data_IF_583030772537
#
_entry.id   IF_583030772537
#
_cell.length_a   1.000
_cell.length_b   1.000
_cell.length_c   1.000
_cell.angle_alpha   90.00
_cell.angle_beta   90.00
_cell.angle_gamma   90.00
#
_symmetry.space_group_name_H-M   'P 1'
#
loop_
_entity.id
_entity.type
_entity.pdbx_description
1 polymer ?
#
# COMPACT_ATOMS: atom_id res chain seq x y z
N UNK A 1 14.65 23.98 24.83
CA UNK A 1 13.35 23.46 25.48
C UNK A 1 12.62 22.33 25.02
N UNK A 2 11.83 22.60 23.46
CA UNK A 2 11.29 21.70 22.75
C UNK A 2 11.63 20.93 21.89
N UNK A 3 12.76 20.71 21.84
CA UNK A 3 13.89 19.62 20.82
C UNK A 3 14.36 18.70 22.09
N UNK A 4 13.82 18.23 23.92
CA UNK A 4 14.11 17.14 24.40
C UNK A 4 12.72 16.82 24.73
N UNK A 5 11.65 17.74 24.22
CA UNK A 5 10.24 17.10 24.61
C UNK A 5 9.95 16.36 23.53
N UNK A 6 10.32 16.74 21.83
CA UNK A 6 10.05 15.58 20.41
C UNK A 6 10.63 14.63 20.85
N UNK A 7 11.73 14.08 21.21
CA UNK A 7 12.73 13.29 21.47
C UNK A 7 12.45 12.55 22.57
N UNK A 8 11.41 12.46 23.20
CA UNK A 8 11.15 11.85 24.72
C UNK A 8 9.84 11.38 23.79
N UNK A 9 8.65 11.91 22.96
CA UNK A 9 7.63 11.30 22.29
C UNK A 9 8.07 10.37 21.29
N UNK A 10 8.97 10.65 20.10
CA UNK A 10 9.11 9.81 19.47
C UNK A 10 10.28 8.38 20.01
N UNK A 11 10.59 8.58 21.35
CA UNK A 11 11.51 7.31 21.93
C UNK A 11 10.24 6.44 22.74
N UNK A 12 9.23 7.49 23.02
CA UNK A 12 7.96 6.17 23.40
C UNK A 12 7.31 5.80 22.81
N UNK A 13 7.11 7.02 21.01
CA UNK A 13 6.46 5.64 20.49
C UNK A 13 7.05 4.70 19.77
N UNK A 14 8.28 5.11 19.13
CA UNK A 14 9.19 4.07 18.81
C UNK A 14 8.90 2.71 20.30
N UNK A 15 9.36 2.72 20.94
CA UNK A 15 8.35 1.55 22.26
C UNK A 15 7.55 1.05 22.19
N UNK A 16 6.50 1.80 21.76
CA UNK A 16 5.14 1.17 21.64
C UNK A 16 5.04 0.35 20.79
N UNK A 17 5.72 1.16 19.23
CA UNK A 17 6.18 -0.12 18.15
C UNK A 17 6.31 -0.84 18.12
N UNK A 18 7.22 -1.18 18.84
CA UNK A 18 7.96 -2.37 19.13
C UNK A 18 7.32 -3.85 19.85
N UNK A 19 6.57 -2.94 20.97
CA UNK A 19 5.96 -3.54 21.83
C UNK A 19 4.42 -4.51 21.11
N UNK A 20 3.89 -3.76 20.17
CA UNK A 20 2.83 -3.80 19.49
C UNK A 20 3.14 -5.05 18.38
N UNK A 21 4.08 -4.76 17.79
CA UNK A 21 4.96 -5.49 16.92
C UNK A 21 5.69 -7.08 17.08
N UNK A 22 5.66 -7.03 18.77
CA UNK A 22 6.41 -8.55 19.24
C UNK A 22 5.11 -9.30 19.80
N UNK A 23 4.01 -8.28 20.26
CA UNK A 23 2.94 -9.20 20.37
C UNK A 23 2.17 -9.84 19.29
N UNK A 24 1.85 -9.25 18.12
CA UNK A 24 1.53 -9.26 17.03
C UNK A 24 2.20 -11.13 16.71
N UNK A 25 3.69 -10.98 16.71
CA UNK A 25 4.23 -12.32 16.53
C UNK A 25 3.93 -13.55 17.17
N UNK A 26 3.55 -13.19 18.40
CA UNK A 26 2.95 -14.16 19.88
C UNK A 26 2.02 -14.55 19.34
N UNK A 27 0.92 -13.74 18.61
CA UNK A 27 -0.49 -14.25 18.23
C UNK A 27 -0.37 -15.05 17.17
N UNK A 28 0.75 -14.55 16.42
CA UNK A 28 0.51 -15.18 14.68
C UNK A 28 1.48 -16.86 15.20
N UNK A 29 2.46 -17.28 16.07
CA UNK A 29 2.64 -18.22 16.45
C UNK A 29 1.79 -19.27 17.54
N UNK A 30 1.27 -18.82 18.05
CA UNK A 30 -0.23 -19.09 18.77
C UNK A 30 -1.23 -19.71 17.94
N UNK A 31 -1.40 -19.33 16.75
CA UNK A 31 -2.62 -19.75 15.72
C UNK A 31 -1.70 -20.68 14.44
N UNK A 32 -0.58 -20.68 14.98
CA UNK A 32 0.28 -21.70 14.13
C UNK A 32 0.85 -21.32 12.99
N UNK A 33 0.77 -20.09 12.63
CA UNK A 33 1.62 -19.43 11.54
C UNK A 33 2.61 -18.79 11.71
N UNK A 34 3.88 -19.23 11.86
CA UNK A 34 5.04 -18.21 12.37
C UNK A 34 5.50 -17.42 11.38
N UNK A 35 5.89 -16.68 11.71
CA UNK A 35 6.88 -15.37 10.96
C UNK A 35 7.96 -15.37 11.09
N UNK A 36 9.02 -15.87 11.20
CA UNK A 36 10.00 -15.65 11.26
C UNK A 36 10.53 -14.26 10.71
N UNK A 37 10.03 -13.82 9.25
CA UNK A 37 10.71 -12.83 8.69
C UNK A 37 9.76 -11.44 9.11
N UNK A 38 9.06 -11.32 10.14
CA UNK A 38 8.15 -10.22 10.47
C UNK A 38 9.23 -9.34 10.98
N UNK A 39 9.44 -8.26 10.26
CA UNK A 39 10.27 -7.01 10.67
C UNK A 39 9.40 -6.01 11.04
N UNK A 40 9.45 -4.75 11.34
CA UNK A 40 8.66 -4.10 12.51
C UNK A 40 9.69 -2.08 11.92
N UNK A 41 9.06 -1.56 11.09
CA UNK A 41 9.95 -0.53 10.40
C UNK A 41 9.07 0.79 10.87
N UNK A 42 9.82 1.49 12.17
CA UNK A 42 9.03 2.70 13.04
C UNK A 42 9.57 3.69 11.50
N UNK A 43 8.84 3.59 10.27
CA UNK A 43 9.07 5.23 9.16
C UNK A 43 8.56 6.24 10.01
N UNK A 44 7.56 6.66 10.74
CA UNK A 44 7.36 7.87 10.93
C UNK A 44 6.89 7.75 12.30
N UNK A 45 8.47 8.79 13.24
CA UNK A 45 7.64 8.88 14.48
C UNK A 45 6.99 9.71 15.64
N UNK A 46 6.29 10.34 14.32
CA UNK A 46 5.57 11.43 14.46
C UNK A 46 4.25 11.65 14.65
N UNK A 47 3.96 10.42 13.65
CA UNK A 47 2.37 9.95 13.41
C UNK A 47 1.93 9.03 14.15
N UNK A 48 3.00 7.78 14.48
CA UNK A 48 3.41 6.55 15.41
C UNK A 48 2.87 5.45 13.97
N UNK A 49 2.69 5.40 12.98
CA UNK A 49 2.67 4.29 12.15
C UNK A 49 4.07 3.57 11.92
N UNK A 50 3.57 2.54 11.78
CA UNK A 50 4.49 1.72 12.00
C UNK A 50 4.30 0.53 10.94
N UNK A 51 5.50 0.09 10.13
CA UNK A 51 5.79 -0.61 8.76
C UNK A 51 5.73 -1.99 9.54
N UNK A 52 5.28 -3.20 9.18
CA UNK A 52 5.32 -4.71 9.50
C UNK A 52 5.07 -5.31 8.32
N UNK A 53 6.22 -5.66 8.22
CA UNK A 53 6.37 -6.51 6.99
C UNK A 53 6.29 -8.08 7.32
N UNK A 54 5.87 -9.17 7.18
CA UNK A 54 5.70 -10.46 7.72
C UNK A 54 6.90 -11.52 6.70
N UNK A 55 7.77 -10.85 5.99
CA UNK A 55 9.06 -12.03 5.45
C UNK A 55 8.10 -12.57 4.10
N UNK A 56 8.78 -13.95 4.35
CA UNK A 56 8.21 -14.88 3.30
C UNK A 56 6.96 -15.76 4.00
N UNK A 57 5.94 -15.68 3.56
CA UNK A 57 4.91 -16.69 3.95
C UNK A 57 4.46 -17.64 3.16
N UNK A 58 3.65 -18.73 3.15
CA UNK A 58 2.79 -19.69 2.55
C UNK A 58 1.84 -19.19 2.05
N UNK A 59 1.71 -19.28 0.63
CA UNK A 59 0.49 -18.66 0.22
C UNK A 59 -1.09 -19.12 0.79
N UNK A 60 -0.99 -20.10 1.49
CA UNK A 60 -2.28 -20.71 2.09
C UNK A 60 -2.24 -20.16 3.50
N UNK A 61 -1.31 -19.41 4.08
CA UNK A 61 -0.71 -19.25 5.60
C UNK A 61 -1.56 -17.58 4.97
N UNK A 62 -1.26 -16.84 4.06
CA UNK A 62 -1.77 -15.53 3.66
C UNK A 62 -3.01 -15.11 3.96
N UNK A 63 -3.95 -16.25 3.81
CA UNK A 63 -5.48 -15.85 3.86
C UNK A 63 -5.85 -16.05 5.10
N UNK A 64 -5.54 -17.08 5.84
CA UNK A 64 -5.26 -17.11 7.20
C UNK A 64 -5.32 -16.29 8.15
N UNK A 65 -3.86 -15.33 7.85
CA UNK A 65 -3.26 -13.66 8.57
C UNK A 65 -4.34 -12.73 7.87
N UNK A 66 -4.47 -12.71 6.75
CA UNK A 66 -6.18 -11.67 6.73
C UNK A 66 -6.94 -12.09 7.52
N UNK A 67 -7.56 -12.99 7.49
CA UNK A 67 -8.71 -13.36 8.27
C UNK A 67 -8.51 -13.08 9.56
N UNK A 68 -7.38 -13.18 10.16
CA UNK A 68 -7.08 -13.04 11.62
C UNK A 68 -7.68 -11.40 11.99
N UNK A 69 -6.63 -10.76 10.98
CA UNK A 69 -6.49 -9.29 11.23
C UNK A 69 -7.93 -8.39 10.62
N UNK A 70 -9.02 -9.44 9.71
CA UNK A 70 -10.14 -8.26 10.05
C UNK A 70 -11.00 -8.80 11.01
N UNK A 71 -11.00 -10.31 11.24
CA UNK A 71 -11.55 -10.54 13.00
C UNK A 71 -11.40 -9.86 14.09
N UNK A 72 -10.07 -9.17 14.02
CA UNK A 72 -9.72 -8.35 15.29
C UNK A 72 -9.76 -7.19 14.78
N UNK A 73 -9.93 -6.47 13.90
CA UNK A 73 -10.67 -5.41 13.41
C UNK A 73 -12.04 -4.92 13.60
N UNK A 74 -12.64 -6.15 12.93
CA UNK A 74 -14.32 -5.95 13.07
C UNK A 74 -14.53 -6.36 14.71
N UNK A 75 -13.87 -6.99 15.52
CA UNK A 75 -13.90 -7.01 16.98
C UNK A 75 -13.38 -5.81 17.70
N UNK A 76 -12.65 -5.08 17.04
CA UNK A 76 -11.80 -3.45 17.93
C UNK A 76 -12.89 -2.40 17.50
N UNK A 77 -14.70 -2.33 16.73
CA UNK A 77 -14.99 -1.28 16.32
C UNK A 77 -15.13 0.01 17.11
N UNK A 78 -14.53 0.78 17.30
CA UNK A 78 -14.77 2.15 17.83
C UNK A 78 -13.49 2.46 17.81
N UNK A 79 -13.13 3.91 16.83
CA UNK A 79 -12.02 4.45 16.63
C UNK A 79 -10.48 3.71 16.33
N UNK A 80 -9.96 4.31 15.08
CA UNK A 80 -8.44 4.59 14.64
C UNK A 80 -7.78 3.02 13.86
N UNK A 81 -7.79 2.27 13.35
CA UNK A 81 -6.87 1.92 12.37
C UNK A 81 -7.04 0.79 11.28
N UNK A 82 -7.23 1.38 9.56
CA UNK A 82 -7.68 1.00 8.99
C UNK A 82 -6.49 -0.17 8.46
N UNK A 83 -6.20 -1.56 8.19
CA UNK A 83 -5.67 -2.50 7.68
C UNK A 83 -6.01 -2.90 6.34
N UNK A 84 -5.75 -1.60 5.29
CA UNK A 84 -5.94 -1.45 3.88
C UNK A 84 -4.79 -2.98 3.18
N UNK A 85 -5.52 -4.20 3.18
CA UNK A 85 -4.26 -4.74 1.95
C UNK A 85 -4.30 -3.74 0.89
N UNK A 86 -3.26 -3.51 0.18
CA UNK A 86 -3.29 -2.52 -0.71
C UNK A 86 -3.97 -3.55 -1.59
N UNK A 87 -5.34 -3.69 -2.22
CA UNK A 87 -5.92 -4.59 -3.19
C UNK A 87 -5.10 -4.36 -4.58
N UNK A 88 -4.59 -5.21 -5.02
CA UNK A 88 -3.75 -5.65 -6.68
C UNK A 88 -4.79 -5.27 -7.39
N UNK A 89 -4.45 -4.26 -7.92
CA UNK A 89 -5.82 -3.85 -9.12
C UNK A 89 -5.92 -4.93 -10.52
N UNK A 90 -6.96 -5.09 -10.76
CA UNK A 90 -7.27 -6.21 -11.86
C UNK A 90 -6.43 -5.34 -12.99
N UNK A 91 -6.38 -6.44 -13.79
CA UNK A 91 -5.76 -6.12 -15.59
C UNK A 91 -6.89 -5.11 -16.14
N UNK A 92 -6.30 -4.32 -16.51
CA UNK A 92 -7.58 -3.02 -17.05
C UNK A 92 -7.66 -1.61 -15.74
N UNK A 93 -7.54 -2.26 -14.55
CA UNK A 93 -7.70 -0.95 -13.81
C UNK A 93 -7.00 0.05 -13.91
N UNK A 94 -7.42 0.83 -13.78
CA UNK A 94 -6.72 2.43 -14.31
C UNK A 94 -6.02 3.03 -12.52
N UNK A 95 -4.97 3.31 -12.81
CA UNK A 95 -4.27 3.35 -11.94
C UNK A 95 -3.22 4.67 -11.97
N UNK A 96 -2.48 5.59 -10.80
CA UNK A 96 -1.22 6.74 -10.89
C UNK A 96 -0.75 6.31 -10.23
N UNK A 97 0.48 5.91 -11.18
CA UNK A 97 1.96 6.23 -10.62
C UNK A 97 2.19 7.33 -10.04
N UNK A 98 2.53 7.59 -9.04
CA UNK A 98 2.82 8.98 -8.14
C UNK A 98 4.14 9.52 -8.78
N UNK A 99 4.75 8.38 -8.45
CA UNK A 99 6.49 8.60 -8.52
C UNK A 99 6.71 9.24 -9.70
N UNK A 100 6.43 8.18 -10.38
CA UNK A 100 6.19 9.14 -12.37
C UNK A 100 5.75 10.09 -12.25
N UNK A 101 4.43 10.11 -11.51
CA UNK A 101 3.29 11.26 -12.21
C UNK A 101 2.64 11.15 -13.13
N UNK A 102 2.27 9.75 -13.59
CA UNK A 102 1.55 9.65 -14.87
C UNK A 102 0.51 7.90 -14.54
N UNK A 103 -0.87 8.42 -15.66
CA UNK A 103 -1.58 7.38 -15.32
C UNK A 103 -1.64 6.05 -16.04
N UNK A 104 -1.74 4.97 -15.93
CA UNK A 104 -2.18 4.16 -16.61
C UNK A 104 -2.87 2.43 -16.19
N UNK A 105 -2.88 2.01 -17.78
CA UNK A 105 -3.86 0.12 -16.64
C UNK A 105 -3.14 -0.50 -16.46
N UNK A 106 -3.52 -1.00 -15.64
CA UNK A 106 -2.31 -2.40 -14.65
C UNK A 106 -2.82 -3.24 -15.44
N UNK A 107 -1.88 -4.00 -16.16
CA UNK A 107 -1.05 -4.97 -17.01
C UNK A 107 -0.93 -6.68 -16.62
N UNK A 108 -0.01 -6.34 -15.01
CA UNK A 108 0.16 -7.59 -15.08
C UNK A 108 1.78 -7.39 -13.77
N UNK A 109 1.92 -8.15 -13.06
CA UNK A 109 3.03 -8.02 -11.72
C UNK A 109 4.24 -9.14 -12.44
N UNK A 110 5.27 -7.81 -12.67
CA UNK A 110 6.22 -8.47 -12.98
C UNK A 110 7.30 -8.14 -11.84
N UNK A 111 7.76 -9.37 -11.01
CA UNK A 111 8.44 -10.04 -9.72
C UNK A 111 7.91 -9.03 -8.87
N UNK A 112 8.58 -8.07 -8.18
CA UNK A 112 7.93 -6.90 -7.22
C UNK A 112 7.05 -5.50 -7.86
N UNK A 113 7.89 -5.33 -9.23
CA UNK A 113 7.00 -4.49 -9.72
C UNK A 113 5.92 -4.42 -10.63
N UNK A 114 4.72 -3.62 -10.56
CA UNK A 114 3.35 -3.56 -11.46
C UNK A 114 3.75 -3.10 -12.94
N UNK A 115 3.16 -3.78 -13.84
CA UNK A 115 3.16 -3.63 -15.12
C UNK A 115 2.46 -2.40 -15.95
N UNK A 116 2.75 -1.21 -15.91
CA UNK A 116 1.27 -0.53 -16.29
C UNK A 116 1.91 -0.26 -18.32
N UNK A 117 0.90 -0.06 -18.52
CA UNK A 117 0.59 0.83 -19.88
C UNK A 117 -0.10 1.87 -19.86
N UNK A 118 -0.10 2.80 -20.77
CA UNK A 118 -0.52 3.68 -21.29
C UNK A 118 -1.87 3.94 -21.34
N UNK A 119 -2.87 5.12 -20.87
CA UNK A 119 -4.24 4.69 -20.93
C UNK A 119 -4.51 5.05 -22.62
N UNK A 120 -3.81 6.12 -22.96
CA UNK A 120 -4.12 6.33 -24.29
C UNK A 120 -2.51 6.53 -25.01
N UNK A 121 -2.91 6.23 -26.32
CA UNK A 121 -1.43 6.82 -27.17
C UNK A 121 -0.84 5.26 -27.37
N UNK A 122 0.50 5.61 -27.70
CA UNK A 122 1.79 4.90 -28.42
C UNK A 122 2.56 4.71 -27.38
N UNK A 123 2.31 4.95 -26.60
CA UNK A 123 3.38 4.77 -24.94
C UNK A 123 4.33 3.93 -24.71
N UNK A 124 5.61 3.84 -24.75
CA UNK A 124 5.74 2.51 -23.78
C UNK A 124 5.00 1.97 -22.72
N UNK A 125 4.56 0.68 -22.14
CA UNK A 125 4.78 0.10 -20.69
C UNK A 125 5.75 0.26 -20.04
N UNK A 126 5.37 0.69 -19.04
CA UNK A 126 6.39 0.53 -17.76
C UNK A 126 6.31 -0.26 -16.41
N UNK A 127 7.54 -0.21 -15.54
CA UNK A 127 7.65 -1.18 -14.34
C UNK A 127 7.40 0.66 -13.02
N UNK A 128 6.18 0.32 -12.57
CA UNK A 128 6.05 1.31 -11.19
C UNK A 128 6.21 -0.09 -9.73
N UNK A 129 7.12 0.87 -9.09
CA UNK A 129 6.55 0.47 -7.92
C UNK A 129 4.89 0.42 -7.06
N UNK A 130 4.44 -0.73 -6.31
CA UNK A 130 3.14 -1.05 -5.69
C UNK A 130 3.00 -0.12 -5.13
N UNK A 131 4.07 0.48 -4.41
CA UNK A 131 3.92 1.31 -3.37
C UNK A 131 3.77 2.91 -3.56
N UNK A 132 4.32 3.40 -4.96
CA UNK A 132 4.01 4.65 -5.76
C UNK A 132 2.50 4.62 -6.28
N UNK A 133 1.73 3.44 -6.54
CA UNK A 133 0.47 3.11 -7.31
C UNK A 133 -0.48 3.12 -6.44
N UNK A 134 -1.38 4.04 -6.90
CA UNK A 134 -3.46 3.72 -6.53
C UNK A 134 -4.13 3.75 -7.38
N UNK A 135 -5.26 3.25 -7.58
CA UNK A 135 -6.37 3.84 -7.97
C UNK A 135 -6.38 4.80 -8.14
N UNK A 136 -6.85 5.52 -9.84
CA UNK A 136 -7.41 6.47 -10.34
C UNK A 136 -8.41 7.00 -9.61
N UNK A 137 -8.82 8.49 -9.24
CA UNK A 137 -9.91 9.18 -8.45
C UNK A 137 -11.20 9.22 -9.81
N UNK A 138 -12.03 9.34 -9.85
CA UNK A 138 -13.03 9.59 -11.10
C UNK A 138 -12.50 10.82 -11.56
N UNK A 139 -12.02 12.34 -10.85
CA UNK A 139 -11.72 13.12 -10.99
C UNK A 139 -10.43 13.18 -12.20
N UNK A 140 -9.92 12.02 -12.06
CA UNK A 140 -8.67 11.68 -12.91
C UNK A 140 -9.06 11.19 -13.83
N UNK A 141 -9.95 9.77 -13.36
CA UNK A 141 -10.41 9.68 -15.10
C UNK A 141 -10.89 10.28 -16.31
N UNK A 142 -11.95 11.39 -15.60
CA UNK A 142 -12.27 12.70 -16.23
C UNK A 142 -11.57 13.27 -16.83
N UNK A 143 -10.59 13.47 -16.36
CA UNK A 143 -9.54 14.50 -16.70
C UNK A 143 -8.49 13.15 -17.76
N UNK A 144 -7.63 12.47 -17.55
CA UNK A 144 -7.68 11.22 -18.39
C UNK A 144 -8.30 11.25 -19.75
N UNK A 145 -9.89 11.20 -19.58
CA UNK A 145 -10.81 11.09 -20.86
C UNK A 145 -10.60 12.50 -21.52
N UNK A 146 -10.59 13.85 -20.59
CA UNK A 146 -11.10 14.81 -21.75
C UNK A 146 -9.51 15.14 -22.03
N UNK A 147 -8.53 14.85 -22.02
CA UNK A 147 -7.33 14.54 -22.57
C UNK A 147 -7.52 13.69 -24.07
N UNK A 148 -7.47 12.71 -23.79
CA UNK A 148 -8.08 11.99 -24.92
C UNK A 148 -8.88 12.38 -26.06
N UNK A 149 -10.08 13.09 -25.48
CA UNK A 149 -10.83 14.32 -26.78
C UNK A 149 -10.23 15.18 -27.15
N UNK A 150 -9.29 15.86 -26.59
CA UNK A 150 -8.75 16.84 -27.42
C UNK A 150 -7.52 17.09 -28.03
N UNK A 151 -6.58 15.48 -27.71
CA UNK A 151 -5.85 15.05 -28.76
C UNK A 151 -6.07 14.39 -30.58
N UNK A 152 -7.77 14.42 -30.05
CA UNK A 152 -8.24 13.13 -31.34
C UNK A 152 -9.12 14.55 -31.54
N UNK A 153 -9.22 15.69 -31.36
CA UNK A 153 -9.67 16.69 -32.15
C UNK A 153 -8.82 17.49 -33.11
N UNK A 154 -7.46 17.25 -32.53
CA UNK A 154 -6.30 17.94 -33.22
C UNK A 154 -5.58 17.62 -34.10
N UNK A 155 -5.59 16.33 -34.73
CA UNK A 155 -5.42 15.17 -35.76
C UNK A 155 -6.08 15.59 -37.03
N UNK A 156 -7.39 15.98 -37.17
CA UNK A 156 -9.10 16.58 -38.28
C UNK A 156 -8.81 17.86 -38.54
N UNK A 157 -7.75 18.92 -38.48
CA UNK A 157 -7.67 19.81 -38.91
C UNK A 157 -6.45 19.91 -40.11
#
# INVERSE_FOLDING_TARGET
>A
MANRMLRGIVKERRREAIEAGEALREVFEEIGVPLPGLTIDPREPVTGDVRVSPGRIAANDVLMVVGVLRDGLAARDAAVNSVTPMPCPKVGDLVVDTAAGRCGTFQDVDGDRWRLAPVFGDGEPWTADPHTVRSATLNELVRVGMTAKVSHHQKAG
#
